data_IF_318207179561
#
_entry.id   IF_318207179561
#
_cell.length_a   1.000
_cell.length_b   1.000
_cell.length_c   1.000
_cell.angle_alpha   90.00
_cell.angle_beta   90.00
_cell.angle_gamma   90.00
#
_symmetry.space_group_name_H-M   'P 1'
#
loop_
_entity.id
_entity.type
_entity.pdbx_description
1 polymer ?
#
# COMPACT_ATOMS: atom_id res chain seq x y z
N UNK A 1 33.72 -33.52 -22.64
CA UNK A 1 33.68 -32.02 -22.68
C UNK A 1 32.03 -31.22 -22.31
N UNK A 2 31.09 -31.26 -22.01
CA UNK A 2 30.27 -30.43 -22.18
C UNK A 2 29.84 -29.52 -20.87
N UNK A 3 29.57 -28.30 -21.47
CA UNK A 3 28.74 -26.93 -20.48
C UNK A 3 29.28 -26.43 -19.64
N UNK A 4 29.92 -25.69 -19.82
CA UNK A 4 30.56 -24.46 -19.30
C UNK A 4 29.72 -23.45 -19.54
N UNK A 5 29.95 -23.17 -20.67
CA UNK A 5 29.48 -21.84 -21.12
C UNK A 5 27.67 -21.68 -21.42
N UNK A 6 27.01 -22.93 -21.27
CA UNK A 6 25.33 -22.74 -21.14
C UNK A 6 25.34 -22.77 -19.32
N UNK A 7 25.66 -23.37 -18.77
CA UNK A 7 25.69 -23.23 -17.22
C UNK A 7 25.51 -21.52 -16.95
N UNK A 8 26.93 -20.88 -17.36
CA UNK A 8 27.46 -19.46 -17.35
C UNK A 8 25.98 -18.72 -17.38
N UNK A 9 25.01 -18.79 -18.68
CA UNK A 9 23.74 -18.09 -19.46
C UNK A 9 22.49 -18.42 -18.40
N UNK A 10 22.68 -19.66 -18.01
CA UNK A 10 21.41 -20.05 -16.85
C UNK A 10 21.39 -19.77 -16.10
N UNK A 11 22.14 -19.75 -15.33
CA UNK A 11 22.69 -19.35 -14.07
C UNK A 11 22.36 -17.53 -13.91
N UNK A 12 22.53 -16.98 -14.98
CA UNK A 12 22.63 -15.69 -15.27
C UNK A 12 21.22 -15.09 -15.40
N UNK A 13 20.04 -16.30 -15.64
CA UNK A 13 18.66 -15.77 -15.28
C UNK A 13 18.19 -16.46 -14.06
N UNK A 14 18.68 -17.15 -13.82
CA UNK A 14 18.01 -17.63 -12.91
C UNK A 14 17.84 -16.92 -11.35
N UNK A 15 19.67 -16.33 -10.73
CA UNK A 15 19.97 -15.79 -10.05
C UNK A 15 19.15 -14.43 -9.73
N UNK A 16 18.78 -13.44 -11.01
CA UNK A 16 18.16 -12.44 -11.13
C UNK A 16 16.49 -12.92 -10.87
N UNK A 17 16.11 -13.99 -11.44
CA UNK A 17 14.80 -14.44 -10.93
C UNK A 17 14.27 -14.83 -9.39
N UNK A 18 15.15 -15.19 -8.67
CA UNK A 18 15.33 -15.46 -7.73
C UNK A 18 15.52 -14.03 -6.81
N UNK A 19 15.93 -13.17 -6.72
CA UNK A 19 15.91 -12.13 -6.84
C UNK A 19 14.78 -10.98 -6.69
N UNK A 20 14.19 -11.37 -8.41
CA UNK A 20 12.79 -10.57 -8.13
C UNK A 20 11.85 -10.84 -7.63
N UNK A 21 11.34 -11.77 -7.51
CA UNK A 21 10.94 -13.14 -6.19
C UNK A 21 11.24 -12.78 -4.78
N UNK A 22 12.40 -12.97 -4.59
CA UNK A 22 12.57 -12.25 -3.25
C UNK A 22 12.14 -11.12 -2.84
N UNK A 23 12.26 -10.14 -3.92
CA UNK A 23 12.09 -8.74 -3.25
C UNK A 23 10.56 -8.57 -3.68
N UNK A 24 10.17 -8.97 -4.76
CA UNK A 24 8.57 -9.15 -4.94
C UNK A 24 8.11 -9.68 -3.45
N UNK A 25 8.40 -10.79 -2.84
CA UNK A 25 7.93 -11.52 -1.49
C UNK A 25 8.21 -10.64 -0.77
N UNK A 26 9.20 -9.79 -0.28
CA UNK A 26 9.49 -9.07 0.81
C UNK A 26 8.35 -7.70 0.74
N UNK A 27 8.14 -7.19 -0.34
CA UNK A 27 7.39 -6.18 -0.52
C UNK A 27 6.26 -6.53 0.12
N UNK A 28 5.56 -7.97 -0.50
CA UNK A 28 4.27 -8.32 0.14
C UNK A 28 4.52 -8.49 1.97
N UNK A 29 5.98 -8.99 2.35
CA UNK A 29 5.24 -9.56 3.81
C UNK A 29 5.82 -7.92 4.29
N UNK A 30 6.16 -6.81 3.81
CA UNK A 30 6.14 -5.33 4.59
C UNK A 30 4.85 -4.80 4.65
N UNK A 31 3.95 -5.54 3.83
CA UNK A 31 2.36 -5.41 4.33
C UNK A 31 1.78 -5.80 5.22
N UNK A 32 2.40 -6.39 6.30
CA UNK A 32 1.85 -7.34 7.30
C UNK A 32 0.54 -8.16 7.27
N UNK A 33 0.91 -9.22 6.15
CA UNK A 33 -0.01 -10.43 6.32
C UNK A 33 0.47 -11.40 7.44
N UNK A 34 -0.76 -11.39 8.10
CA UNK A 34 -1.00 -12.72 9.29
C UNK A 34 -0.16 -12.99 9.83
N UNK A 35 0.72 -14.17 9.05
CA UNK A 35 1.29 -14.96 9.34
C UNK A 35 2.63 -14.60 9.59
N UNK A 36 2.81 -12.93 9.20
CA UNK A 36 3.87 -11.99 9.94
C UNK A 36 4.22 -11.79 11.24
N UNK A 37 2.70 -11.64 11.99
CA UNK A 37 2.98 -10.97 13.14
C UNK A 37 3.16 -11.52 14.12
N UNK A 38 4.02 -11.15 15.27
CA UNK A 38 4.58 -11.74 16.40
C UNK A 38 5.85 -12.58 15.86
N UNK A 39 6.30 -13.19 15.05
CA UNK A 39 7.35 -13.78 14.47
C UNK A 39 8.48 -12.63 13.26
N UNK A 40 9.37 -13.23 12.89
CA UNK A 40 10.91 -12.44 12.11
C UNK A 40 10.89 -13.07 10.75
N UNK A 41 9.85 -13.81 10.45
CA UNK A 41 10.18 -14.37 8.87
C UNK A 41 10.36 -12.97 7.28
N UNK A 42 9.86 -11.75 7.78
CA UNK A 42 9.93 -11.04 6.95
C UNK A 42 11.53 -10.36 7.20
N UNK A 43 12.06 -10.49 8.56
CA UNK A 43 13.53 -10.22 8.85
C UNK A 43 14.69 -11.34 8.42
N UNK A 44 13.72 -12.46 8.31
CA UNK A 44 14.41 -13.89 7.38
C UNK A 44 14.77 -13.38 5.96
N UNK A 45 13.67 -13.17 5.20
CA UNK A 45 13.67 -12.88 4.30
C UNK A 45 14.52 -11.99 3.77
N UNK A 46 14.11 -10.79 4.05
CA UNK A 46 15.14 -9.59 4.34
C UNK A 46 16.38 -10.11 4.33
N UNK A 47 17.10 -10.86 5.52
CA UNK A 47 18.45 -11.25 4.95
C UNK A 47 18.98 -11.94 4.24
N UNK A 48 18.56 -12.94 3.38
CA UNK A 48 18.37 -13.35 2.31
C UNK A 48 18.50 -12.20 1.10
N UNK A 49 17.64 -11.61 1.40
CA UNK A 49 17.48 -10.20 0.15
C UNK A 49 18.36 -9.36 -0.12
N UNK A 50 19.10 -9.35 0.74
CA UNK A 50 20.69 -8.24 0.81
C UNK A 50 21.54 -9.16 0.48
N UNK A 51 21.16 -10.61 0.96
CA UNK A 51 23.00 -11.59 0.60
C UNK A 51 22.65 -11.45 -0.87
N UNK A 52 21.37 -11.63 -1.28
CA UNK A 52 21.11 -11.58 -3.12
C UNK A 52 21.26 -10.76 -3.72
N UNK A 53 21.26 -9.71 -3.26
CA UNK A 53 21.77 -8.26 -4.07
C UNK A 53 22.61 -7.99 -3.69
N UNK A 54 23.74 -8.04 -2.86
CA UNK A 54 24.90 -8.45 -2.89
C UNK A 54 25.92 -9.26 -3.69
N UNK A 55 25.41 -10.37 -4.08
CA UNK A 55 25.91 -11.29 -5.07
C UNK A 55 25.59 -11.07 -6.45
N UNK A 56 24.78 -10.48 -6.40
CA UNK A 56 24.24 -10.00 -7.90
C UNK A 56 24.57 -8.21 -8.36
N UNK A 57 24.64 -7.85 -7.62
CA UNK A 57 25.07 -6.26 -7.89
C UNK A 57 26.75 -6.61 -8.22
N UNK A 58 27.26 -7.23 -7.65
CA UNK A 58 29.28 -7.50 -7.97
C UNK A 58 28.82 -8.38 -9.39
N UNK A 59 28.33 -9.21 -9.53
CA UNK A 59 27.68 -9.86 -10.84
C UNK A 59 27.36 -9.38 -12.06
N UNK A 60 26.34 -8.25 -11.92
CA UNK A 60 25.13 -7.57 -13.02
C UNK A 60 25.37 -6.24 -12.94
N UNK A 61 25.36 -5.97 -13.69
CA UNK A 61 25.07 -3.86 -13.96
C UNK A 61 23.57 -3.65 -13.31
N UNK A 62 23.96 -4.03 -11.74
CA UNK A 62 21.80 -3.83 -11.46
C UNK A 62 21.95 -2.51 -10.75
N UNK A 63 22.69 -1.91 -10.41
CA UNK A 63 22.47 -0.73 -9.73
C UNK A 63 22.56 0.53 -10.77
N UNK A 64 22.06 1.69 -10.57
CA UNK A 64 21.90 2.90 -11.48
C UNK A 64 22.52 4.08 -10.66
N UNK A 65 23.69 4.67 -11.46
CA UNK A 65 24.20 5.59 -10.94
C UNK A 65 23.88 7.05 -9.97
N UNK A 66 22.47 6.84 -10.84
CA UNK A 66 21.76 8.32 -10.22
C UNK A 66 20.85 7.87 -9.06
N UNK A 67 20.47 6.45 -9.23
CA UNK A 67 19.80 6.50 -8.08
C UNK A 67 20.49 6.41 -6.72
N UNK A 68 21.80 6.99 -7.23
CA UNK A 68 22.53 6.57 -5.20
C UNK A 68 22.52 8.50 -4.74
N UNK A 69 21.70 9.03 -5.05
CA UNK A 69 21.97 10.19 -4.28
C UNK A 69 20.18 9.67 -3.51
N UNK A 70 19.31 9.19 -4.01
CA UNK A 70 18.07 8.79 -3.96
C UNK A 70 18.29 8.05 -3.10
N UNK A 71 19.39 6.75 -2.84
CA UNK A 71 19.33 6.37 -1.27
C UNK A 71 19.95 7.11 -0.51
N UNK A 72 21.00 8.15 -0.81
CA UNK A 72 21.52 9.05 0.26
C UNK A 72 20.18 9.43 1.37
N UNK A 73 18.94 9.91 0.23
CA UNK A 73 17.91 10.73 1.03
C UNK A 73 17.41 9.63 1.57
N UNK A 74 17.26 8.33 1.41
CA UNK A 74 16.23 7.32 1.78
C UNK A 74 16.80 6.49 3.25
N UNK A 75 18.09 6.77 3.14
CA UNK A 75 19.44 6.53 4.55
C UNK A 75 18.81 7.57 5.56
N UNK A 76 18.94 8.82 5.30
CA UNK A 76 18.50 9.68 5.75
C UNK A 76 16.69 9.83 6.38
N UNK A 77 15.79 9.52 5.65
CA UNK A 77 14.78 9.79 6.18
C UNK A 77 13.99 8.22 6.63
N UNK A 78 14.91 7.23 6.60
CA UNK A 78 14.81 5.50 8.10
C UNK A 78 15.51 6.34 9.01
N UNK A 79 17.06 6.91 8.75
CA UNK A 79 17.16 7.37 10.09
C UNK A 79 16.22 8.33 11.00
N UNK A 80 15.45 9.49 10.54
CA UNK A 80 14.83 9.90 11.08
C UNK A 80 13.63 9.34 11.50
N UNK A 81 12.92 8.75 10.91
CA UNK A 81 11.56 7.48 11.64
C UNK A 81 12.23 6.70 12.16
N UNK A 82 13.60 6.40 12.26
CA UNK A 82 14.20 5.11 13.28
C UNK A 82 14.15 5.84 14.59
N UNK A 83 14.23 7.10 14.99
CA UNK A 83 14.21 7.97 15.96
C UNK A 83 12.64 7.97 16.80
N UNK A 84 11.55 7.02 16.12
CA UNK A 84 10.38 7.20 16.60
C UNK A 84 10.56 6.34 18.11
N UNK A 85 11.59 5.72 18.42
CA UNK A 85 11.73 4.45 19.27
C UNK A 85 13.28 5.51 20.29
N UNK A 86 13.10 5.48 21.53
CA UNK A 86 13.41 5.94 22.70
C UNK A 86 14.84 4.70 22.57
N UNK A 87 14.25 3.63 22.63
CA UNK A 87 15.54 2.89 23.37
C UNK A 87 16.92 2.26 22.02
N UNK A 88 17.69 2.65 22.35
CA UNK A 88 19.42 1.97 21.20
C UNK A 88 18.86 0.61 20.21
N UNK A 89 18.71 -0.06 20.70
CA UNK A 89 18.56 -1.38 20.33
C UNK A 89 16.98 -0.97 19.06
N UNK A 90 16.38 -0.57 20.04
CA UNK A 90 14.88 -0.65 18.98
C UNK A 90 15.78 0.51 17.23
N UNK A 91 16.06 1.50 17.96
CA UNK A 91 16.35 2.37 16.96
C UNK A 91 17.14 1.72 16.26
N UNK A 92 18.22 1.25 16.51
CA UNK A 92 19.21 0.68 15.58
C UNK A 92 18.21 -0.78 14.33
N UNK A 93 17.51 -1.36 15.14
CA UNK A 93 16.98 -2.63 14.84
C UNK A 93 16.21 -1.79 13.51
N UNK A 94 15.17 -0.95 13.65
CA UNK A 94 14.69 -0.19 12.65
C UNK A 94 15.46 0.31 11.67
N UNK A 95 16.73 1.05 11.96
CA UNK A 95 17.19 1.66 10.77
C UNK A 95 18.05 1.07 9.83
N UNK A 96 18.56 -0.13 10.90
CA UNK A 96 19.28 -1.76 9.90
C UNK A 96 18.26 -2.29 9.40
N UNK A 97 17.02 -2.60 9.59
CA UNK A 97 16.32 -3.57 8.69
C UNK A 97 15.43 -2.42 7.70
N UNK A 98 14.92 -1.26 7.69
CA UNK A 98 14.53 -0.21 6.49
C UNK A 98 15.55 -0.06 5.69
N UNK A 99 16.83 -0.18 6.30
CA UNK A 99 18.29 0.27 5.42
C UNK A 99 18.34 -0.77 4.51
N UNK A 100 18.23 -2.19 4.99
CA UNK A 100 18.11 -3.90 4.29
C UNK A 100 17.39 -4.31 3.29
N UNK A 101 15.74 -3.15 4.07
CA UNK A 101 15.20 -3.36 2.71
C UNK A 101 15.12 -2.57 1.64
N UNK A 102 14.87 -1.22 1.89
CA UNK A 102 14.59 0.14 1.19
C UNK A 102 15.77 0.44 -0.13
N UNK A 103 17.06 0.54 0.72
CA UNK A 103 18.41 0.76 0.22
C UNK A 103 18.74 0.22 -1.16
N UNK A 104 18.55 -1.45 -0.98
CA UNK A 104 18.50 -2.22 -2.34
C UNK A 104 17.83 -2.18 -3.32
N UNK A 105 16.52 -1.77 -3.16
CA UNK A 105 15.26 -1.51 -4.29
C UNK A 105 15.74 -0.06 -4.29
N UNK A 106 15.85 0.91 -3.68
CA UNK A 106 16.06 2.28 -4.66
C UNK A 106 16.92 2.38 -5.69
N UNK A 107 18.47 1.29 -5.03
CA UNK A 107 19.27 1.40 -5.89
C UNK A 107 19.15 0.67 -7.60
N UNK A 108 18.75 0.09 -7.52
CA UNK A 108 18.27 -1.12 -8.60
C UNK A 108 17.84 -0.37 -9.85
N UNK A 109 18.30 -0.82 -10.90
CA UNK A 109 17.36 -0.03 -12.39
C UNK A 109 16.39 -0.23 -12.34
N UNK A 110 15.51 0.81 -13.26
CA UNK A 110 14.08 1.27 -13.46
C UNK A 110 13.54 -0.65 -14.00
N UNK A 111 13.81 -1.02 -14.89
CA UNK A 111 14.03 -2.31 -15.69
C UNK A 111 13.81 -3.39 -14.27
N UNK A 112 14.63 -3.39 -13.37
CA UNK A 112 14.24 -4.75 -12.31
C UNK A 112 13.14 -4.06 -10.76
N UNK A 113 13.01 -2.82 -10.50
CA UNK A 113 11.68 -2.17 -10.08
C UNK A 113 10.49 -2.85 -10.81
N UNK A 114 10.40 -2.20 -12.43
CA UNK A 114 9.37 -2.52 -13.22
C UNK A 114 9.05 -4.44 -12.92
N UNK A 115 9.91 -5.23 -12.88
CA UNK A 115 9.91 -6.60 -12.92
C UNK A 115 9.31 -7.16 -11.25
N UNK A 116 9.90 -6.77 -10.59
CA UNK A 116 9.71 -6.91 -9.41
C UNK A 116 8.24 -6.39 -8.73
N UNK A 117 7.80 -5.53 -9.28
CA UNK A 117 6.20 -5.22 -9.30
C UNK A 117 5.53 -6.07 -10.01
N UNK A 118 5.93 -6.33 -10.92
CA UNK A 118 4.95 -7.22 -12.15
C UNK A 118 5.04 -8.78 -11.17
N UNK A 119 5.75 -9.04 -10.51
CA UNK A 119 5.70 -10.53 -9.87
C UNK A 119 5.17 -9.76 -8.37
N UNK A 120 5.25 -8.80 -7.94
CA UNK A 120 4.31 -8.71 -6.32
C UNK A 120 2.70 -8.31 -6.77
N UNK A 121 2.32 -8.02 -7.74
CA UNK A 121 0.79 -7.87 -8.23
C UNK A 121 0.61 -9.13 -8.32
N UNK A 122 1.29 -9.86 -9.12
CA UNK A 122 0.66 -11.71 -9.03
C UNK A 122 0.80 -12.35 -7.35
N UNK A 123 1.58 -12.10 -6.62
CA UNK A 123 1.10 -12.91 -5.41
C UNK A 123 0.33 -11.88 -4.74
N UNK A 124 0.07 -10.65 -4.85
CA UNK A 124 -1.02 -10.30 -4.09
C UNK A 124 -2.18 -10.29 -4.86
N UNK A 125 -2.41 -10.94 -6.15
CA UNK A 125 -3.30 -11.75 -6.43
C UNK A 125 -3.97 -12.59 -5.77
N UNK A 126 -2.94 -13.51 -5.97
CA UNK A 126 -3.05 -14.71 -5.37
C UNK A 126 -3.58 -15.23 -3.88
N UNK A 127 -2.89 -14.25 -3.47
CA UNK A 127 -3.14 -13.88 -2.06
C UNK A 127 -4.57 -13.39 -0.99
N UNK A 128 -5.03 -13.04 -2.31
CA UNK A 128 -6.87 -12.61 -2.44
C UNK A 128 -7.67 -13.53 -2.60
N UNK A 129 -7.08 -14.27 -3.41
CA UNK A 129 -7.86 -15.73 -3.62
C UNK A 129 -8.92 -16.20 -2.45
N UNK A 130 -7.76 -17.03 -1.80
CA UNK A 130 -8.88 -17.71 -0.68
C UNK A 130 -9.83 -17.09 -0.04
N UNK A 131 -10.28 -15.26 0.32
CA UNK A 131 -10.80 -14.73 0.75
C UNK A 131 -12.02 -14.56 0.14
N UNK A 132 -11.90 -14.59 -1.54
CA UNK A 132 -12.34 -14.29 -2.63
C UNK A 132 -13.68 -15.14 -2.28
N UNK A 133 -13.02 -16.48 -2.61
CA UNK A 133 -13.55 -18.25 -2.22
C UNK A 133 -14.35 -17.89 -0.96
N UNK A 134 -14.17 -17.32 0.20
CA UNK A 134 -15.26 -17.57 1.17
C UNK A 134 -15.85 -16.19 1.28
N UNK A 135 -15.51 -15.27 0.76
CA UNK A 135 -16.81 -14.62 0.09
C UNK A 135 -17.68 -14.79 -0.17
N UNK A 136 -17.45 -15.56 -1.35
CA UNK A 136 -18.37 -16.18 -2.60
C UNK A 136 -19.07 -17.48 -1.67
N UNK A 137 -18.84 -17.83 -0.95
CA UNK A 137 -19.44 -19.53 -0.14
C UNK A 137 -20.44 -18.55 1.13
N UNK A 138 -20.00 -17.49 1.40
CA UNK A 138 -20.58 -17.08 2.77
C UNK A 138 -21.66 -16.45 2.08
N UNK A 139 -21.80 -15.83 1.01
CA UNK A 139 -22.40 -15.23 0.30
C UNK A 139 -23.65 -16.12 -0.08
N UNK A 140 -23.03 -17.31 -0.14
CA UNK A 140 -24.17 -18.78 -1.27
C UNK A 140 -24.99 -19.40 0.36
N UNK A 141 -24.68 -18.69 1.68
CA UNK A 141 -25.06 -19.22 2.77
C UNK A 141 -24.30 -20.77 2.66
N UNK A 142 -23.15 -20.59 2.78
CA UNK A 142 -22.29 -22.26 3.28
C UNK A 142 -21.04 -21.04 3.99
N UNK A 143 -21.17 -21.24 5.27
CA UNK A 143 -20.33 -21.11 6.23
C UNK A 143 -19.14 -22.49 6.64
N UNK A 144 -18.08 -22.08 6.26
CA UNK A 144 -16.98 -23.19 6.50
C UNK A 144 -16.44 -23.23 7.71
N UNK A 145 -15.57 -23.90 8.79
CA UNK A 145 -15.41 -24.27 10.20
C UNK A 145 -14.15 -23.29 9.53
N UNK A 146 -14.15 -22.39 10.65
CA UNK A 146 -13.38 -21.47 10.88
C UNK A 146 -13.01 -21.25 12.46
N UNK A 147 -11.48 -21.25 12.89
CA UNK A 147 -10.46 -20.47 13.77
C UNK A 147 -10.80 -19.08 13.94
N UNK A 148 -10.01 -18.72 14.95
CA UNK A 148 -10.33 -17.77 15.80
C UNK A 148 -8.57 -16.98 15.68
N UNK A 149 -8.43 -16.08 14.84
CA UNK A 149 -6.92 -15.58 14.61
C UNK A 149 -7.04 -14.15 15.81
N UNK A 150 -5.87 -14.89 16.53
CA UNK A 150 -5.91 -13.16 17.71
C UNK A 150 -4.90 -12.34 16.62
N UNK A 151 -5.67 -10.76 17.51
CA UNK A 151 -4.85 -9.51 16.41
C UNK A 151 -3.83 -9.20 17.53
N UNK A 152 -2.80 -9.00 16.89
CA UNK A 152 -1.72 -7.88 17.34
C UNK A 152 -1.92 -6.42 18.18
N UNK A 153 -3.32 -6.13 17.31
CA UNK A 153 -3.92 -4.82 18.28
C UNK A 153 -5.48 -5.20 19.03
N UNK A 154 -5.13 -4.25 20.57
CA UNK A 154 -6.19 -4.55 20.82
C UNK A 154 -7.13 -3.54 20.67
N UNK A 155 -7.55 -3.01 19.79
CA UNK A 155 -8.93 -2.45 19.36
C UNK A 155 -9.44 -3.31 17.68
N UNK A 156 -8.73 -4.48 17.47
CA UNK A 156 -8.96 -5.43 16.81
C UNK A 156 -9.48 -6.83 17.61
N UNK A 157 -9.96 -7.04 18.03
CA UNK A 157 -9.55 -8.31 18.96
C UNK A 157 -9.75 -9.76 18.48
N UNK A 158 -10.65 -9.92 17.34
CA UNK A 158 -11.17 -11.29 17.17
C UNK A 158 -11.24 -10.98 15.54
N UNK A 159 -10.64 -11.82 15.08
CA UNK A 159 -10.77 -12.21 13.32
C UNK A 159 -11.09 -13.85 12.98
N UNK A 160 -12.00 -13.97 12.26
CA UNK A 160 -12.35 -15.59 11.36
C UNK A 160 -11.16 -15.98 10.36
N UNK A 161 -10.43 -16.93 10.91
CA UNK A 161 -9.53 -16.93 9.77
C UNK A 161 -10.23 -18.55 9.16
N UNK A 162 -10.42 -18.16 7.76
CA UNK A 162 -10.98 -19.13 6.61
C UNK A 162 -10.03 -19.43 5.95
N UNK A 163 -9.67 -20.82 5.56
CA UNK A 163 -8.83 -21.16 4.68
C UNK A 163 -7.11 -20.07 4.39
N UNK A 164 -6.68 -19.68 5.54
CA UNK A 164 -5.34 -19.18 5.31
C UNK A 164 -5.56 -17.08 5.24
N UNK A 165 -7.25 -17.41 4.99
CA UNK A 165 -7.38 -15.94 5.28
C UNK A 165 -8.49 -15.09 6.03
N UNK A 166 -7.91 -14.26 6.76
CA UNK A 166 -8.49 -13.30 7.69
C UNK A 166 -9.92 -12.98 7.30
N UNK A 167 -10.83 -13.10 8.04
CA UNK A 167 -11.83 -12.22 7.77
C UNK A 167 -12.41 -11.27 9.13
N UNK A 168 -12.37 -10.34 8.61
CA UNK A 168 -13.23 -9.16 10.14
C UNK A 168 -14.18 -9.32 10.63
N UNK A 169 -14.11 -10.23 11.65
CA UNK A 169 -15.20 -10.96 12.56
C UNK A 169 -16.23 -9.64 13.41
N UNK A 170 -15.24 -9.49 14.47
CA UNK A 170 -15.88 -8.20 14.72
C UNK A 170 -15.02 -7.24 15.36
N UNK A 171 -15.61 -6.20 15.47
CA UNK A 171 -15.28 -4.49 15.92
C UNK A 171 -16.15 -4.39 16.79
N UNK A 172 -15.30 -3.55 17.59
CA UNK A 172 -15.88 -3.31 19.24
C UNK A 172 -17.15 -3.82 19.50
N UNK A 173 -17.01 -5.33 19.27
CA UNK A 173 -18.35 -6.06 19.81
C UNK A 173 -19.54 -6.39 19.63
N UNK A 174 -19.37 -5.94 17.96
CA UNK A 174 -20.58 -5.44 17.00
C UNK A 174 -19.73 -6.91 15.84
N UNK A 175 -20.82 -7.53 15.32
CA UNK A 175 -20.33 -8.70 14.28
C UNK A 175 -20.27 -7.58 12.90
N UNK A 176 -19.09 -7.28 12.50
CA UNK A 176 -18.92 -7.26 10.79
C UNK A 176 -19.71 -7.90 10.03
N UNK A 177 -20.33 -8.84 10.12
CA UNK A 177 -21.07 -9.88 9.34
C UNK A 177 -22.34 -9.57 8.86
N UNK A 178 -23.07 -9.42 7.35
CA UNK A 178 -25.02 -8.91 7.58
C UNK A 178 -25.20 -10.47 7.04
N UNK A 179 -26.33 -10.97 7.79
CA UNK A 179 -27.22 -12.34 6.87
C UNK A 179 -28.27 -11.68 6.07
N UNK A 180 -28.73 -12.30 4.72
CA UNK A 180 -29.54 -12.56 4.52
C UNK A 180 -30.75 -13.19 4.75
N UNK A 181 -32.10 -12.94 4.74
CA UNK A 181 -33.04 -14.35 4.66
C UNK A 181 -32.92 -15.54 4.42
N UNK A 182 -32.14 -15.58 3.42
CA UNK A 182 -32.34 -16.75 2.64
C UNK A 182 -30.68 -17.34 3.26
N UNK A 183 -30.24 -17.01 4.75
CA UNK A 183 -29.30 -17.93 5.25
C UNK A 183 -27.65 -17.14 4.46
N UNK A 184 -27.57 -16.89 3.74
CA UNK A 184 -26.28 -15.97 2.47
C UNK A 184 -26.06 -15.14 3.91
N UNK A 185 -24.51 -14.91 3.53
CA UNK A 185 -24.24 -13.57 4.76
C UNK A 185 -23.21 -12.84 3.29
N UNK A 186 -22.72 -11.41 4.16
CA UNK A 186 -21.42 -10.75 3.38
C UNK A 186 -20.85 -9.93 4.63
N UNK A 187 -19.83 -10.30 4.32
CA UNK A 187 -18.24 -10.01 5.23
C UNK A 187 -17.16 -9.23 4.23
N UNK A 188 -16.52 -7.92 4.84
CA UNK A 188 -15.52 -7.18 4.35
C UNK A 188 -14.34 -7.78 4.76
N UNK A 189 -13.51 -8.35 3.29
CA UNK A 189 -12.62 -9.42 3.15
C UNK A 189 -11.13 -8.59 3.80
N UNK A 190 -10.78 -9.44 4.34
CA UNK A 190 -9.34 -8.68 4.55
C UNK A 190 -7.61 -9.16 3.87
N UNK A 191 -8.00 -10.03 3.57
CA UNK A 191 -7.81 -11.22 2.90
C UNK A 191 -6.59 -11.56 3.91
N UNK A 192 -5.04 -11.81 3.20
CA UNK A 192 -4.36 -11.81 4.35
C UNK A 192 -3.75 -10.63 5.45
N UNK A 193 -4.78 -9.71 5.49
CA UNK A 193 -3.84 -8.31 6.07
C UNK A 193 -4.79 -7.82 7.45
N UNK A 194 -4.52 -7.45 7.74
CA UNK A 194 -5.38 -6.71 9.31
C UNK A 194 -6.43 -5.47 9.54
N UNK A 195 -6.61 -5.18 8.20
CA UNK A 195 -7.87 -4.76 7.60
C UNK A 195 -8.23 -4.77 6.10
N UNK A 196 -9.70 -4.74 6.11
CA UNK A 196 -10.10 -4.38 4.58
C UNK A 196 -9.30 -2.94 3.75
N UNK A 197 -9.21 -2.20 4.80
CA UNK A 197 -8.42 -0.82 4.33
C UNK A 197 -7.19 -1.09 3.62
N UNK A 198 -6.55 -2.15 3.58
CA UNK A 198 -5.17 -2.87 3.03
C UNK A 198 -5.56 -3.12 1.54
N UNK A 199 -6.36 -4.04 1.79
CA UNK A 199 -6.97 -4.80 0.70
C UNK A 199 -7.42 -3.66 -0.67
N UNK A 200 -8.22 -2.56 0.13
CA UNK A 200 -8.54 -1.26 -1.15
C UNK A 200 -7.25 -0.62 -1.28
N UNK A 201 -6.94 -0.45 -0.66
CA UNK A 201 -5.73 1.14 -0.83
C UNK A 201 -4.93 0.56 -2.09
N UNK A 202 -4.07 -0.96 -1.59
CA UNK A 202 -3.56 -1.83 -2.55
C UNK A 202 -4.18 -2.00 -3.96
N UNK A 203 -4.81 -2.79 -3.90
CA UNK A 203 -5.96 -2.84 -5.14
C UNK A 203 -6.23 -1.53 -5.67
N UNK A 204 -6.80 -0.28 -5.52
CA UNK A 204 -6.83 0.55 -5.99
C UNK A 204 -5.87 1.39 -6.56
N UNK A 205 -4.38 1.89 -6.03
CA UNK A 205 -3.57 2.08 -6.35
C UNK A 205 -2.68 1.34 -7.46
N UNK A 206 -2.54 -0.29 -7.17
CA UNK A 206 -2.35 -0.81 -8.49
C UNK A 206 -2.86 -0.82 -9.48
N UNK A 207 -3.90 -0.77 -10.03
CA UNK A 207 -5.08 -0.79 -10.80
C UNK A 207 -5.00 0.36 -11.13
N UNK A 208 -4.84 2.04 -10.55
CA UNK A 208 -4.28 3.42 -11.24
C UNK A 208 -3.35 3.24 -11.85
N UNK A 209 -2.26 2.63 -10.87
CA UNK A 209 -0.81 2.43 -11.90
C UNK A 209 -0.97 1.42 -13.00
N UNK A 210 -1.60 0.82 -13.07
CA UNK A 210 -1.99 -0.09 -14.40
C UNK A 210 -3.18 0.76 -15.86
N UNK A 211 -3.48 2.12 -15.10
CA UNK A 211 -4.49 2.55 -16.19
C UNK A 211 -5.89 2.27 -15.74
N UNK A 212 -6.41 1.37 -14.58
CA UNK A 212 -7.28 0.05 -15.18
C UNK A 212 -7.72 -0.34 -16.42
N UNK A 213 -6.67 -1.35 -16.83
CA UNK A 213 -6.57 -2.53 -17.97
C UNK A 213 -6.86 -3.41 -17.27
N UNK A 214 -8.01 -4.32 -17.72
CA UNK A 214 -8.27 -5.17 -17.05
C UNK A 214 -8.03 -6.78 -17.44
N UNK A 215 -6.59 -6.21 -18.58
CA UNK A 215 -6.48 -7.57 -19.84
C UNK A 215 -6.10 -8.69 -19.21
N UNK A 216 -5.75 -8.91 -18.17
CA UNK A 216 -5.21 -9.85 -17.52
C UNK A 216 -5.95 -10.81 -16.30
N UNK A 217 -5.91 -12.16 -15.72
CA UNK A 217 -6.88 -12.51 -14.44
C UNK A 217 -6.58 -11.94 -13.54
N UNK A 218 -4.94 -11.74 -13.07
CA UNK A 218 -4.80 -11.49 -11.60
C UNK A 218 -5.59 -9.82 -11.74
N UNK A 219 -5.61 -9.09 -12.83
CA UNK A 219 -6.07 -7.58 -12.64
C UNK A 219 -7.55 -7.43 -12.27
N UNK A 220 -8.14 -8.55 -12.81
CA UNK A 220 -9.36 -9.03 -12.21
C UNK A 220 -9.94 -9.31 -11.01
N UNK A 221 -9.02 -10.22 -10.40
CA UNK A 221 -8.78 -10.72 -8.99
C UNK A 221 -8.54 -9.00 -8.12
N UNK A 222 -7.90 -8.83 -8.27
CA UNK A 222 -7.49 -7.21 -7.71
C UNK A 222 -8.35 -6.39 -7.34
N UNK A 223 -9.48 -6.32 -8.73
CA UNK A 223 -10.73 -5.47 -8.85
C UNK A 223 -11.83 -6.16 -8.15
N UNK A 224 -12.04 -7.67 -8.06
CA UNK A 224 -12.76 -8.08 -6.91
C UNK A 224 -12.85 -8.17 -5.57
N UNK A 225 -11.12 -8.29 -5.59
CA UNK A 225 -10.54 -8.16 -4.02
C UNK A 225 -10.98 -6.92 -3.66
N UNK A 226 -10.54 -6.10 -4.46
CA UNK A 226 -10.83 -4.69 -3.65
C UNK A 226 -12.50 -4.07 -3.65
N UNK A 227 -13.53 -4.18 -4.49
CA UNK A 227 -14.80 -4.39 -4.23
C UNK A 227 -14.94 -4.76 -2.99
N UNK A 228 -15.15 -6.40 -2.84
CA UNK A 228 -15.00 -7.57 -1.82
C UNK A 228 -14.41 -6.46 -0.33
N UNK A 229 -13.68 -6.11 -0.47
CA UNK A 229 -13.08 -5.74 1.01
C UNK A 229 -13.88 -4.34 1.25
N UNK A 230 -14.92 -3.95 0.75
CA UNK A 230 -15.67 -2.61 1.24
C UNK A 230 -14.95 -2.01 1.71
N UNK A 231 -14.15 -1.48 1.49
CA UNK A 231 -13.16 -0.45 1.92
C UNK A 231 -13.44 1.15 1.13
N UNK A 232 -14.29 2.05 1.88
CA UNK A 232 -14.06 3.57 1.92
C UNK A 232 -12.91 3.81 0.61
N UNK A 233 -11.90 3.53 1.22
CA UNK A 233 -10.33 3.82 0.55
C UNK A 233 -10.24 3.80 -1.09
N UNK A 234 -10.93 2.37 -1.02
CA UNK A 234 -10.79 1.49 -2.61
C UNK A 234 -11.94 2.63 -3.77
N UNK A 235 -13.23 2.65 -3.13
CA UNK A 235 -14.37 3.18 -3.74
C UNK A 235 -13.75 4.16 -4.02
N UNK A 236 -13.74 5.18 -3.31
CA UNK A 236 -12.95 6.83 -2.95
C UNK A 236 -12.18 7.25 -4.23
N UNK A 237 -11.09 6.83 -4.21
CA UNK A 237 -9.58 6.55 -5.43
C UNK A 237 -10.35 6.29 -6.59
N UNK A 238 -10.66 4.54 -6.76
CA UNK A 238 -11.26 4.58 -8.50
C UNK A 238 -12.28 5.11 -8.60
N UNK A 239 -13.24 5.73 -7.96
CA UNK A 239 -14.11 7.14 -8.40
C UNK A 239 -13.61 7.67 -8.73
N UNK A 240 -13.00 8.29 -7.73
CA UNK A 240 -12.17 9.46 -8.66
C UNK A 240 -11.24 9.59 -9.89
N UNK A 241 -10.37 8.41 -9.68
CA UNK A 241 -9.39 8.10 -10.88
C UNK A 241 -10.79 7.93 -12.29
N UNK A 242 -11.82 7.58 -12.39
CA UNK A 242 -12.76 7.14 -13.13
C UNK A 242 -13.58 8.89 -13.51
N UNK A 243 -13.58 9.61 -12.47
CA UNK A 243 -13.85 11.01 -13.24
C UNK A 243 -12.49 11.64 -13.86
N UNK A 244 -11.43 11.77 -13.14
CA UNK A 244 -10.78 12.21 -13.51
C UNK A 244 -10.04 11.92 -15.35
N UNK A 245 -10.24 10.57 -15.39
CA UNK A 245 -10.43 10.06 -16.67
C UNK A 245 -11.68 10.73 -17.86
N UNK A 246 -12.74 10.61 -17.62
CA UNK A 246 -13.63 11.35 -17.96
C UNK A 246 -14.92 12.28 -17.22
N UNK A 247 -14.93 13.09 -17.17
CA UNK A 247 -15.76 14.17 -16.35
C UNK A 247 -16.88 13.82 -17.05
N UNK A 248 -17.36 13.58 -18.17
CA UNK A 248 -18.90 12.97 -18.37
C UNK A 248 -19.02 11.64 -17.31
N UNK A 249 -18.43 11.29 -16.64
CA UNK A 249 -18.65 9.52 -15.61
C UNK A 249 -18.99 10.78 -14.32
N UNK A 250 -18.76 11.80 -14.07
CA UNK A 250 -18.90 12.44 -13.07
C UNK A 250 -20.72 12.44 -12.39
N UNK A 251 -21.22 13.13 -13.56
CA UNK A 251 -23.10 13.49 -13.63
C UNK A 251 -22.98 11.74 -13.53
N UNK A 252 -22.88 10.88 -13.99
CA UNK A 252 -23.36 9.18 -14.02
C UNK A 252 -22.83 8.95 -12.45
N UNK A 253 -21.55 8.72 -11.80
CA UNK A 253 -21.50 8.37 -10.87
C UNK A 253 -22.26 9.22 -9.72
N UNK A 254 -22.29 10.44 -9.88
CA UNK A 254 -23.12 11.06 -8.74
C UNK A 254 -24.39 10.83 -8.41
N UNK A 255 -25.01 10.53 -9.74
CA UNK A 255 -26.58 10.21 -9.97
C UNK A 255 -26.75 8.37 -9.39
N UNK A 256 -25.72 7.65 -9.65
CA UNK A 256 -25.73 6.21 -8.94
C UNK A 256 -24.96 6.54 -7.46
N UNK A 257 -24.25 7.40 -7.07
CA UNK A 257 -24.19 8.18 -5.94
C UNK A 257 -25.57 8.13 -5.08
N UNK A 258 -26.43 9.05 -5.47
CA UNK A 258 -27.29 9.58 -5.47
C UNK A 258 -28.67 8.36 -4.75
N UNK A 259 -28.93 7.43 -6.06
CA UNK A 259 -29.67 6.66 -6.39
C UNK A 259 -29.74 5.37 -5.09
N UNK A 260 -28.11 4.76 -4.96
CA UNK A 260 -27.33 4.20 -4.20
C UNK A 260 -27.80 4.76 -2.52
N UNK A 261 -27.61 6.15 -2.21
CA UNK A 261 -27.95 6.73 -1.17
C UNK A 261 -29.28 6.52 -0.88
N UNK A 262 -30.07 7.02 -1.88
CA UNK A 262 -31.66 6.84 -1.44
C UNK A 262 -32.48 5.66 -1.52
N UNK A 263 -32.39 4.91 -2.30
CA UNK A 263 -32.97 3.80 -2.29
C UNK A 263 -32.53 2.27 -1.40
N UNK A 264 -30.93 3.17 -0.59
CA UNK A 264 -30.64 2.14 0.36
C UNK A 264 -31.11 2.63 1.38
N UNK A 265 -32.22 1.14 2.06
CA UNK A 265 -32.34 1.53 3.77
C UNK A 265 -31.47 1.54 4.80
N UNK A 266 -31.51 2.51 5.66
CA UNK A 266 -31.16 2.74 6.92
C UNK A 266 -30.43 2.03 7.67
N UNK A 267 -31.28 1.11 7.71
CA UNK A 267 -31.31 -0.27 8.33
C UNK A 267 -30.01 -1.13 7.92
N UNK A 268 -30.49 -1.44 6.86
CA UNK A 268 -29.12 -2.07 6.04
C UNK A 268 -27.89 -2.12 6.03
N UNK A 269 -27.31 -3.50 5.74
CA UNK A 269 -25.84 -3.35 5.90
C UNK A 269 -25.08 -2.10 5.12
N UNK A 270 -25.54 -2.35 3.38
CA UNK A 270 -24.70 -1.38 3.00
C UNK A 270 -24.55 0.16 3.37
N UNK A 271 -25.95 0.48 3.84
CA UNK A 271 -26.10 1.77 4.62
C UNK A 271 -25.05 2.39 5.84
N UNK A 272 -25.22 0.74 6.29
CA UNK A 272 -24.49 1.23 8.17
C UNK A 272 -22.72 0.78 7.77
N UNK A 273 -22.30 0.02 6.47
CA UNK A 273 -20.87 -0.16 6.04
C UNK A 273 -20.52 0.84 5.37
N UNK A 274 -20.69 1.62 4.22
CA UNK A 274 -20.89 2.15 3.28
C UNK A 274 -21.13 3.73 3.63
N UNK A 275 -22.48 3.82 3.06
CA UNK A 275 -22.97 5.10 3.14
C UNK A 275 -23.33 5.96 4.19
N UNK A 276 -23.33 5.54 5.44
CA UNK A 276 -23.26 6.56 7.00
C UNK A 276 -21.70 6.89 6.79
N UNK A 277 -20.87 6.80 6.50
CA UNK A 277 -19.52 7.33 6.31
C UNK A 277 -19.53 8.59 5.29
N UNK A 278 -20.92 8.57 4.33
CA UNK A 278 -21.12 9.65 3.63
C UNK A 278 -21.85 10.77 4.23
N UNK A 279 -22.56 10.11 5.39
CA UNK A 279 -23.60 11.63 5.71
C UNK A 279 -23.28 12.63 6.33
N UNK A 280 -24.01 13.39 6.18
CA UNK A 280 -23.54 14.89 6.68
C UNK A 280 -24.71 15.35 7.56
N UNK A 281 -23.87 15.37 9.25
CA UNK A 281 -24.28 15.63 10.36
C UNK A 281 -24.03 17.17 10.99
N UNK A 282 -24.49 17.46 12.05
CA UNK A 282 -24.33 19.02 12.50
C UNK A 282 -22.49 19.08 12.39
N UNK A 283 -22.22 17.41 12.82
CA UNK A 283 -20.59 17.89 13.34
C UNK A 283 -19.38 17.63 11.76
N UNK A 284 -20.44 18.00 10.73
CA UNK A 284 -19.82 17.61 9.35
C UNK A 284 -19.89 15.52 9.03
N UNK A 285 -18.79 15.51 7.61
CA UNK A 285 -19.23 14.18 7.34
C UNK A 285 -19.11 12.79 8.82
N UNK A 286 -20.20 12.33 8.77
CA UNK A 286 -20.03 10.96 9.80
C UNK A 286 -19.02 9.89 9.29
N UNK A 287 -18.28 9.83 8.34
CA UNK A 287 -17.26 8.78 7.86
C UNK A 287 -15.58 9.88 8.21
N UNK A 288 -15.69 10.73 9.03
CA UNK A 288 -14.13 11.51 9.52
C UNK A 288 -14.27 10.70 11.30
N UNK A 289 -14.58 9.64 11.15
CA UNK A 289 -14.32 9.26 12.79
C UNK A 289 -12.81 8.06 12.00
N UNK A 290 -11.76 9.03 11.85
CA UNK A 290 -10.42 9.00 12.08
C UNK A 290 -9.39 8.92 12.99
N UNK A 291 -10.31 9.74 14.16
CA UNK A 291 -9.61 10.17 15.56
C UNK A 291 -11.01 9.96 16.55
N UNK A 292 -11.26 9.68 17.56
CA UNK A 292 -11.90 9.77 18.38
C UNK A 292 -11.47 11.03 19.24
N UNK A 293 -12.76 11.39 20.27
CA UNK A 293 -12.08 13.26 20.74
C UNK A 293 -11.02 12.86 21.86
N UNK A 294 -10.78 11.07 22.59
CA UNK A 294 -9.29 11.25 23.07
C UNK A 294 -8.40 11.46 22.27
N UNK A 295 -8.24 11.22 21.05
CA UNK A 295 -6.79 11.61 20.48
C UNK A 295 -7.00 13.16 20.22
N UNK A 296 -8.31 13.84 20.14
CA UNK A 296 -8.03 15.45 19.83
C UNK A 296 -7.46 15.66 21.04
N UNK A 297 -8.29 15.56 22.28
CA UNK A 297 -7.06 15.64 23.21
C UNK A 297 -5.81 15.88 23.15
N UNK A 298 -5.07 14.32 22.99
CA UNK A 298 -3.77 14.05 22.77
C UNK A 298 -2.89 15.39 21.68
N UNK A 299 -3.59 14.91 20.67
CA UNK A 299 -3.59 15.98 19.52
C UNK A 299 -3.50 17.49 20.08
N UNK A 300 -3.99 18.01 20.47
CA UNK A 300 -4.05 19.47 21.19
C UNK A 300 -3.36 19.49 22.26
N UNK A 301 -2.76 18.54 23.03
CA UNK A 301 -1.51 18.63 24.15
C UNK A 301 -0.24 18.85 22.82
N UNK A 302 -0.07 17.58 22.20
CA UNK A 302 1.11 17.93 21.33
C UNK A 302 1.19 19.72 20.79
N UNK A 303 0.38 19.91 20.05
CA UNK A 303 0.11 21.14 19.13
C UNK A 303 0.55 22.32 20.34
N UNK A 304 0.40 22.30 21.89
CA UNK A 304 0.69 23.15 22.71
C UNK A 304 2.25 22.91 23.23
N UNK A 305 2.38 21.33 22.69
CA UNK A 305 4.06 21.28 23.24
C UNK A 305 4.66 22.45 22.55
N UNK A 306 6.93 22.05 22.80
CA UNK A 306 7.59 22.88 22.03
C UNK A 306 7.91 22.81 20.75
N UNK A 307 8.39 23.77 20.09
CA UNK A 307 8.73 23.67 18.78
C UNK A 307 9.38 22.24 18.60
N UNK A 308 10.71 21.79 19.15
CA UNK A 308 11.08 20.81 19.10
C UNK A 308 9.81 19.00 19.29
N UNK A 309 9.25 19.04 20.27
CA UNK A 309 8.60 18.13 20.14
C UNK A 309 7.28 18.16 18.75
N UNK A 310 7.41 19.20 18.36
CA UNK A 310 6.12 19.25 17.28
C UNK A 310 7.02 18.90 15.91
N UNK A 311 8.41 18.84 16.08
CA UNK A 311 9.37 18.88 14.37
C UNK A 311 9.75 17.65 14.73
N UNK A 312 9.98 17.01 15.67
CA UNK A 312 10.40 15.45 16.09
C UNK A 312 9.76 14.33 16.46
N UNK A 313 8.23 14.81 16.90
CA UNK A 313 7.34 14.00 17.38
C UNK A 313 7.77 13.70 19.03
N UNK A 314 6.58 13.07 19.75
CA UNK A 314 6.92 12.74 21.16
C UNK A 314 7.53 11.50 20.65
N UNK A 315 7.25 10.38 20.03
CA UNK A 315 7.97 9.07 20.17
C UNK A 315 6.85 8.45 20.62
N UNK A 316 7.15 7.21 20.11
CA UNK A 316 5.66 6.06 19.94
C UNK A 316 5.35 5.39 21.41
N UNK A 317 6.96 5.78 22.34
CA UNK A 317 6.00 4.68 23.31
C UNK A 317 5.28 5.89 24.70
N UNK A 318 5.57 7.51 24.13
CA UNK A 318 5.05 8.32 25.23
C UNK A 318 4.14 8.31 24.61
N UNK A 319 3.64 8.17 23.26
CA UNK A 319 2.05 8.47 22.41
C UNK A 319 1.56 7.36 23.04
N UNK A 320 1.88 5.55 23.25
CA UNK A 320 1.27 4.70 23.80
C UNK A 320 0.83 4.99 24.86
N UNK A 321 1.15 5.57 25.98
CA UNK A 321 1.20 5.87 27.11
C UNK A 321 0.13 6.96 27.21
N UNK A 322 -0.07 8.16 26.54
CA UNK A 322 -0.47 9.81 26.44
C UNK A 322 -2.22 8.61 26.03
N UNK A 323 -2.01 7.93 24.67
CA UNK A 323 -3.20 7.18 24.13
C UNK A 323 -4.03 6.28 24.96
N UNK A 324 -3.17 5.52 25.83
CA UNK A 324 -4.32 4.76 26.90
C UNK A 324 -4.74 5.50 27.83
N UNK A 325 -3.91 6.78 28.44
CA UNK A 325 -5.13 7.49 29.62
C UNK A 325 -5.74 8.39 28.60
N UNK A 326 -6.01 8.43 27.17
CA UNK A 326 -6.78 9.53 26.91
C UNK A 326 -7.63 8.81 26.17
N UNK A 327 -7.91 7.47 26.48
CA UNK A 327 -8.47 6.58 25.93
C UNK A 327 -8.70 6.93 24.22
N UNK A 328 -7.66 7.11 23.38
CA UNK A 328 -7.71 7.70 22.28
C UNK A 328 -7.31 6.65 21.44
N UNK A 329 -7.82 6.42 19.80
CA UNK A 329 -8.13 5.77 19.12
C UNK A 329 -8.67 6.28 17.71
N UNK A 330 -6.75 6.28 17.35
CA UNK A 330 -6.67 7.01 15.64
C UNK A 330 -5.56 6.09 14.45
N UNK A 331 -6.25 6.40 13.60
CA UNK A 331 -5.83 6.01 12.29
C UNK A 331 -5.75 7.04 11.54
N UNK A 332 -4.89 7.95 11.48
CA UNK A 332 -4.88 9.69 11.30
C UNK A 332 -3.63 9.50 10.51
N UNK A 333 -3.13 10.17 9.17
CA UNK A 333 -1.86 11.31 9.04
C UNK A 333 -1.44 11.49 10.27
N UNK A 334 -2.49 12.36 11.65
CA UNK A 334 -2.02 13.14 12.59
C UNK A 334 -1.36 12.06 13.71
N UNK A 335 -1.55 10.94 13.32
CA UNK A 335 -0.91 10.36 14.37
C UNK A 335 0.64 10.05 13.88
N UNK A 336 0.65 9.76 12.54
CA UNK A 336 1.85 9.47 11.93
C UNK A 336 2.95 11.17 12.76
N UNK A 337 2.62 12.10 12.66
CA UNK A 337 2.83 13.54 12.47
C UNK A 337 3.18 13.57 14.43
N UNK A 338 2.11 13.35 15.43
CA UNK A 338 2.74 13.34 16.68
C UNK A 338 3.55 12.08 17.09
N UNK A 339 3.61 11.16 16.17
CA UNK A 339 4.84 9.75 16.76
C UNK A 339 6.03 10.15 16.35
N UNK A 340 6.66 11.24 15.01
CA UNK A 340 7.50 11.58 14.00
C UNK A 340 7.66 12.73 14.11
N UNK A 341 6.71 13.74 14.32
CA UNK A 341 6.91 15.03 14.10
C UNK A 341 6.41 15.36 12.32
N UNK A 342 6.32 16.59 12.36
CA UNK A 342 6.14 17.55 11.12
C UNK A 342 7.24 17.75 10.30
N UNK A 343 8.75 17.40 10.82
CA UNK A 343 10.11 17.19 9.92
C UNK A 343 10.03 16.38 9.23
N UNK A 344 9.46 15.22 9.57
CA UNK A 344 9.63 14.26 8.91
C UNK A 344 8.73 13.84 7.74
N UNK A 345 7.19 14.14 8.18
CA UNK A 345 6.30 14.26 7.45
C UNK A 345 6.47 15.31 6.00
N UNK A 346 6.88 16.15 6.39
CA UNK A 346 7.54 16.98 5.43
C UNK A 346 8.53 16.79 4.19
N UNK A 347 9.97 16.23 4.76
CA UNK A 347 10.68 15.68 4.40
C UNK A 347 10.48 14.19 3.04
N UNK A 348 9.71 13.22 4.09
CA UNK A 348 9.54 12.50 3.35
C UNK A 348 8.39 12.80 2.11
N UNK A 349 7.10 13.66 2.38
CA UNK A 349 6.32 14.42 1.22
C UNK A 349 7.17 14.68 0.29
N UNK A 350 7.65 15.47 0.89
CA UNK A 350 8.69 16.28 -0.46
C UNK A 350 9.60 15.18 -1.24
N UNK A 351 9.89 14.26 -0.47
CA UNK A 351 10.66 13.20 -1.85
C UNK A 351 9.94 12.24 -2.57
N UNK A 352 8.67 11.95 -2.18
CA UNK A 352 8.05 11.50 -2.81
C UNK A 352 7.48 11.99 -4.01
N UNK A 353 7.23 13.69 -3.63
CA UNK A 353 6.81 14.46 -4.77
C UNK A 353 7.79 14.64 -5.42
N UNK A 354 8.81 14.88 -5.53
CA UNK A 354 10.37 15.32 -6.34
C UNK A 354 10.15 14.01 -7.09
N UNK A 355 9.73 12.47 -6.69
CA UNK A 355 10.26 11.89 -7.70
C UNK A 355 9.11 11.51 -8.19
N UNK A 356 7.42 11.74 -8.46
CA UNK A 356 6.59 12.03 -8.82
C UNK A 356 6.12 13.27 -9.87
N UNK A 357 7.25 14.46 -9.80
CA UNK A 357 6.85 15.50 -10.89
C UNK A 357 8.11 15.62 -11.52
N UNK A 358 9.81 14.85 -11.15
CA UNK A 358 11.15 15.18 -11.56
C UNK A 358 10.46 14.92 -13.63
N UNK A 359 9.86 14.22 -13.73
CA UNK A 359 9.94 13.26 -15.01
C UNK A 359 8.84 13.97 -15.86
N UNK A 360 7.80 15.12 -15.05
CA UNK A 360 7.06 16.06 -15.86
C UNK A 360 5.99 15.44 -16.10
N UNK A 361 5.83 14.51 -16.25
CA UNK A 361 4.58 13.35 -17.03
C UNK A 361 3.50 13.70 -16.66
N UNK A 362 2.23 13.90 -17.12
CA UNK A 362 0.68 14.40 -16.57
C UNK A 362 0.36 12.94 -15.72
N UNK A 363 0.72 11.94 -16.58
CA UNK A 363 0.09 10.45 -15.81
C UNK A 363 0.49 10.41 -14.60
N UNK A 364 2.05 10.44 -14.70
CA UNK A 364 3.09 10.83 -13.09
C UNK A 364 2.71 11.41 -12.31
N UNK A 365 2.20 12.54 -12.47
CA UNK A 365 1.87 13.61 -11.96
C UNK A 365 -0.10 12.94 -10.83
N UNK A 366 -0.65 12.55 -12.00
CA UNK A 366 -1.56 12.11 -11.24
C UNK A 366 -1.90 11.07 -10.77
N UNK A 367 -1.25 10.00 -10.65
CA UNK A 367 -0.96 8.36 -10.08
C UNK A 367 -0.56 8.98 -8.33
N UNK A 368 0.75 10.13 -8.47
CA UNK A 368 1.78 10.69 -7.71
C UNK A 368 0.10 11.42 -6.80
N UNK A 369 -1.05 12.33 -7.17
CA UNK A 369 -1.71 12.59 -6.20
C UNK A 369 -2.64 11.81 -5.97
N UNK A 370 -3.00 10.48 -6.78
CA UNK A 370 -3.82 9.55 -5.90
C UNK A 370 -3.15 8.92 -4.64
N UNK A 371 -1.69 8.75 -5.00
CA UNK A 371 -1.03 8.15 -3.96
C UNK A 371 -0.75 8.66 -2.51
N UNK A 372 -1.16 10.26 -2.70
CA UNK A 372 -0.88 11.18 -1.66
C UNK A 372 -2.48 11.34 -0.84
N UNK A 373 -3.44 11.12 -1.69
CA UNK A 373 -5.07 10.72 -1.11
C UNK A 373 -5.35 9.93 -0.22
N UNK A 374 -4.27 8.75 -0.60
CA UNK A 374 -4.52 7.08 -0.12
C UNK A 374 -3.48 7.57 0.98
N UNK A 375 -3.02 8.26 1.54
CA UNK A 375 -2.05 9.01 3.03
C UNK A 375 -3.07 8.93 4.09
N UNK A 376 -4.51 9.80 3.27
CA UNK A 376 -5.45 10.24 4.42
C UNK A 376 -5.69 9.03 4.43
N UNK A 377 -6.19 7.72 4.20
CA UNK A 377 -6.32 6.43 4.60
C UNK A 377 -5.90 5.77 5.19
N UNK A 378 -4.29 5.69 5.09
CA UNK A 378 -3.48 5.01 5.67
C UNK A 378 -1.95 6.07 5.82
N UNK A 379 -1.67 5.82 6.74
CA UNK A 379 -0.71 6.98 6.73
C UNK A 379 1.00 6.40 6.14
N UNK A 380 1.80 7.21 5.98
CA UNK A 380 2.91 7.07 5.36
C UNK A 380 3.67 5.43 6.68
N UNK A 381 4.00 4.71 5.19
CA UNK A 381 4.36 3.72 5.88
C UNK A 381 5.71 2.98 4.92
N UNK A 382 6.59 2.50 6.35
CA UNK A 382 7.85 2.70 5.45
C UNK A 382 8.47 1.28 4.95
N UNK A 383 6.91 1.02 4.54
CA UNK A 383 6.92 -0.65 3.67
C UNK A 383 7.41 -0.60 2.48
N UNK A 384 8.39 -1.65 2.16
CA UNK A 384 8.61 -1.91 0.73
C UNK A 384 7.17 -2.02 -0.23
N UNK A 385 6.17 -2.41 0.23
CA UNK A 385 5.28 -2.59 -0.76
C UNK A 385 4.36 -1.80 -0.94
N UNK A 386 4.40 -0.50 -0.22
CA UNK A 386 3.85 1.10 -0.54
C UNK A 386 5.11 1.77 -1.70
N UNK A 387 6.43 1.42 -1.07
CA UNK A 387 7.63 2.32 -1.67
C UNK A 387 7.43 1.44 -3.23
N UNK A 388 7.51 0.22 -3.87
CA UNK A 388 7.25 -0.31 -4.60
C UNK A 388 5.83 -0.07 -5.15
N UNK A 389 4.94 0.36 -4.86
CA UNK A 389 3.84 0.58 -5.79
C UNK A 389 4.05 2.40 -6.29
N UNK A 390 4.48 2.68 -5.34
CA UNK A 390 5.17 4.21 -5.60
C UNK A 390 5.97 4.31 -7.02
N UNK A 391 6.90 4.18 -6.54
CA UNK A 391 8.01 3.93 -7.37
C UNK A 391 7.94 3.23 -9.07
N UNK A 392 6.88 2.01 -9.11
CA UNK A 392 6.89 1.75 -10.16
C UNK A 392 5.46 2.14 -10.90
N UNK A 393 5.21 2.58 -9.99
CA UNK A 393 3.27 3.12 -10.59
C UNK A 393 3.78 4.48 -11.43
N UNK A 394 5.22 4.97 -11.01
CA UNK A 394 5.39 6.52 -11.51
C UNK A 394 6.32 5.80 -13.04
N UNK A 395 6.66 4.74 -12.84
CA UNK A 395 7.82 3.87 -14.29
C UNK A 395 6.52 3.36 -15.49
N UNK A 396 5.84 2.81 -14.83
CA UNK A 396 4.48 2.41 -15.35
C UNK A 396 3.53 3.49 -16.00
N UNK A 397 3.46 4.41 -15.56
CA UNK A 397 3.25 6.34 -16.44
C UNK A 397 3.84 5.89 -17.84
N UNK A 398 5.17 6.73 -17.08
CA UNK A 398 6.44 6.64 -18.48
C UNK A 398 6.06 5.88 -19.63
N UNK A 399 6.87 4.34 -19.42
CA UNK A 399 6.95 3.14 -20.34
C UNK A 399 5.89 3.60 -21.42
N UNK A 400 4.77 4.08 -21.47
CA UNK A 400 4.02 4.06 -21.76
C UNK A 400 3.87 5.53 -23.10
N UNK A 401 4.23 6.48 -22.87
CA UNK A 401 4.21 7.43 -23.23
C UNK A 401 5.31 7.06 -24.70
N UNK A 402 6.32 5.93 -24.59
CA UNK A 402 7.40 5.73 -25.53
C UNK A 402 6.53 5.37 -26.74
N UNK A 403 5.72 4.26 -26.09
CA UNK A 403 5.08 3.71 -27.47
C UNK A 403 3.97 4.44 -27.94
N UNK A 404 3.42 5.39 -27.67
CA UNK A 404 2.24 6.53 -28.67
C UNK A 404 3.37 7.51 -29.28
N UNK A 405 4.19 7.53 -28.78
CA UNK A 405 5.26 8.85 -30.22
C UNK A 405 5.76 8.24 -31.22
N UNK A 406 6.16 6.99 -31.15
CA UNK A 406 7.17 6.28 -31.70
C UNK A 406 6.41 5.59 -33.06
N UNK A 407 5.02 5.23 -33.25
CA UNK A 407 4.18 4.60 -34.35
C UNK A 407 3.98 5.05 -35.79
N UNK A 408 4.12 6.83 -35.64
CA UNK A 408 4.47 7.24 -37.32
C UNK A 408 5.42 7.73 -37.43
N UNK A 409 6.36 7.20 -37.22
CA UNK A 409 8.13 7.58 -37.82
C UNK A 409 8.86 6.27 -37.71
N UNK A 410 9.00 5.70 -38.11
CA UNK A 410 10.36 4.15 -38.66
C UNK A 410 10.41 3.87 -40.19
N UNK A 411 10.54 5.25 -41.05
CA UNK A 411 11.68 4.77 -41.97
C UNK A 411 13.28 4.46 -41.44
N UNK A 412 13.74 3.79 -42.37
CA UNK A 412 15.02 2.93 -41.63
C UNK A 412 16.19 4.45 -41.85
N UNK A 413 16.40 4.41 -40.50
CA UNK A 413 18.50 4.75 -40.50
C UNK A 413 18.72 5.04 -39.21
N UNK A 414 20.01 4.21 -38.98
CA UNK A 414 20.83 3.96 -38.20
C UNK A 414 20.93 4.21 -36.43
N UNK A 415 21.79 2.98 -35.90
CA UNK A 415 22.39 3.00 -34.62
C UNK A 415 23.33 4.07 -34.56
N UNK A 416 22.85 5.23 -33.80
CA UNK A 416 23.73 6.11 -32.73
C UNK A 416 23.14 7.51 -32.15
N UNK A 417 22.83 6.95 -30.94
CA UNK A 417 22.96 8.50 -30.38
C UNK A 417 21.93 8.37 -28.94
N UNK A 418 23.14 8.39 -28.01
CA UNK A 418 22.43 9.21 -26.75
C UNK A 418 21.99 10.31 -26.62
N UNK A 419 20.29 10.27 -26.28
CA UNK A 419 19.79 11.04 -26.31
C UNK A 419 19.19 11.67 -24.83
N UNK A 420 18.89 12.39 -24.32
CA UNK A 420 18.53 12.72 -23.19
C UNK A 420 17.59 12.86 -23.06
N UNK A 421 16.26 12.73 -21.54
CA UNK A 421 14.77 12.78 -21.59
C UNK A 421 14.81 14.14 -21.57
N UNK A 422 13.61 14.72 -22.51
CA UNK A 422 12.62 15.45 -22.56
C UNK A 422 11.64 15.41 -23.36
N UNK A 423 10.42 15.68 -22.21
CA UNK A 423 9.45 15.27 -23.04
C UNK A 423 8.20 16.73 -23.01
N UNK A 424 7.64 16.75 -23.96
CA UNK A 424 7.19 18.19 -24.00
C UNK A 424 5.65 17.77 -23.42
#
# INVERSE_FOLDING_TARGET
MINLQNHKVITNKLALKIYIFLAAFLAFLTLEPFFVWGNKLKEVVGCFYVAYFLLISVKYKIISRENIKLAFYTIFLVLLYSFRYEEIYKILYSFLFLCAVLIPFVLITNKMKLKIYDFFIKIIAVSYIPAIIVAFLLLLGIDLSWDNLISYSTSKSHYRQYLWSANYAVYYGFSEQYFFSYGGSIDRICAMFNEPGVVGTVSALILISKKFKLDRLYEKIILVAGILSLSMAFYLLIGLYIIAKNKKYFVLCFIAYILIFALTPKDSYLYNRILYRFEINSDGVAGNNRTNEGFEYLYKDFKAGGIKEQLFGMGEKEYFQKALNYKSEALSWKTFTVINGYFLLIVHSLFFLYIGLKERCKIAFVFTMFYFMSLYQRPFDFSLGYWLIFFAGILYSLNKEENTVDNKSLSRGNLNEEKSIICN
#
